data_IF_510166322321
#
_entry.id   IF_510166322321
#
_cell.length_a   1.000
_cell.length_b   1.000
_cell.length_c   1.000
_cell.angle_alpha   90.00
_cell.angle_beta   90.00
_cell.angle_gamma   90.00
#
_symmetry.space_group_name_H-M   'P 1'
#
loop_
_entity.id
_entity.type
_entity.pdbx_description
1 polymer ?
#
# COMPACT_ATOMS: atom_id res chain seq x y z
N UNK A 1 -13.76 0.91 11.24
CA UNK A 1 -12.52 1.66 11.13
C UNK A 1 -11.26 0.32 11.48
N UNK A 2 -10.68 -0.08 10.02
CA UNK A 2 -10.02 -1.15 10.04
C UNK A 2 -8.52 -0.78 10.01
N UNK A 3 -7.53 -1.10 10.56
CA UNK A 3 -6.28 -1.29 9.92
C UNK A 3 -5.96 -2.58 9.84
N UNK A 4 -4.74 -2.61 8.23
CA UNK A 4 -4.32 -4.29 8.22
C UNK A 4 -2.68 -3.79 7.56
N UNK A 5 -2.24 -4.57 7.22
CA UNK A 5 -0.95 -4.39 6.96
C UNK A 5 -0.49 -6.00 6.87
N UNK A 6 -0.47 -6.56 5.12
CA UNK A 6 -0.45 -7.82 4.57
C UNK A 6 1.22 -7.74 4.04
N UNK A 7 1.74 -9.21 3.83
CA UNK A 7 2.92 -9.72 2.88
C UNK A 7 1.88 -10.44 2.67
N UNK A 8 2.17 -10.84 0.90
CA UNK A 8 2.45 -12.31 0.26
C UNK A 8 3.38 -12.97 0.44
N UNK A 9 2.31 -14.52 0.75
CA UNK A 9 3.62 -15.54 0.93
C UNK A 9 3.33 -15.93 -0.46
N UNK A 10 2.63 -16.29 -1.11
CA UNK A 10 2.61 -16.99 -2.27
C UNK A 10 1.25 -16.59 -3.38
N UNK A 11 1.92 -16.45 -4.96
CA UNK A 11 1.10 -16.37 -6.14
C UNK A 11 0.81 -17.81 -6.79
N UNK A 12 -0.45 -18.26 -7.17
CA UNK A 12 -0.68 -18.99 -8.25
C UNK A 12 -1.61 -18.43 -9.45
N UNK A 13 -1.22 -18.81 -10.61
CA UNK A 13 -1.77 -18.44 -11.67
C UNK A 13 -2.39 -20.04 -12.50
N UNK A 14 -3.92 -19.64 -12.54
CA UNK A 14 -4.08 -21.22 -12.70
C UNK A 14 -3.90 -22.78 -12.32
N UNK A 15 -3.37 -23.33 -12.99
CA UNK A 15 -3.01 -24.92 -12.19
C UNK A 15 -0.94 -24.50 -12.30
N UNK A 16 -0.77 -23.07 -12.47
CA UNK A 16 1.30 -23.12 -12.16
C UNK A 16 1.49 -23.61 -10.84
N UNK A 17 2.53 -23.54 -10.67
CA UNK A 17 2.83 -24.31 -9.36
C UNK A 17 2.75 -22.68 -8.47
N UNK A 18 2.24 -22.78 -7.10
CA UNK A 18 2.86 -21.32 -6.56
C UNK A 18 4.20 -21.04 -6.40
N UNK A 19 4.26 -19.77 -6.15
CA UNK A 19 5.31 -19.10 -6.17
C UNK A 19 5.43 -17.33 -5.50
N UNK A 20 6.33 -16.49 -5.30
CA UNK A 20 6.38 -15.42 -4.84
C UNK A 20 7.50 -14.42 -5.10
N UNK A 21 7.41 -14.46 -6.70
CA UNK A 21 9.11 -13.59 -7.05
C UNK A 21 9.04 -12.09 -6.60
N UNK A 22 8.14 -11.36 -5.60
CA UNK A 22 8.19 -10.24 -5.29
C UNK A 22 7.94 -10.40 -3.30
N UNK A 23 8.94 -8.97 -3.25
CA UNK A 23 8.22 -8.35 -2.10
C UNK A 23 7.53 -7.70 -1.79
N UNK A 24 6.19 -7.91 -1.67
CA UNK A 24 4.54 -7.96 -1.73
C UNK A 24 4.38 -7.12 -0.27
N UNK A 25 4.03 -5.92 0.04
CA UNK A 25 3.27 -5.38 1.12
C UNK A 25 2.29 -4.56 0.77
N UNK A 26 1.49 -4.86 1.44
CA UNK A 26 -0.15 -4.26 1.05
C UNK A 26 -0.51 -3.47 2.86
N UNK A 27 -0.81 -2.15 2.40
CA UNK A 27 -1.69 -1.55 3.34
C UNK A 27 -2.65 -1.22 3.17
N UNK A 28 -3.78 -1.02 4.28
CA UNK A 28 -5.31 -1.11 4.26
C UNK A 28 -5.68 -0.24 5.58
N UNK A 29 -6.44 1.02 5.30
CA UNK A 29 -7.00 1.60 6.16
C UNK A 29 -8.63 2.31 6.12
N UNK A 30 -9.02 1.38 6.41
CA UNK A 30 -10.71 1.41 6.15
C UNK A 30 -11.01 1.43 4.71
N UNK A 31 -11.60 1.86 4.09
CA UNK A 31 -11.73 2.01 2.88
C UNK A 31 -10.82 2.41 1.49
N UNK A 32 -9.14 2.62 1.86
CA UNK A 32 -8.42 2.92 1.13
C UNK A 32 -7.16 1.82 1.58
N UNK A 33 -6.77 1.76 0.84
CA UNK A 33 -5.27 0.72 0.09
C UNK A 33 -4.30 1.10 -0.65
N UNK A 34 -2.87 0.78 -0.16
CA UNK A 34 -1.54 1.13 -0.93
C UNK A 34 -1.30 -0.71 -1.19
N UNK A 35 -0.65 -1.14 -2.48
CA UNK A 35 -0.45 -2.07 -2.79
C UNK A 35 1.14 -1.78 -3.33
N UNK A 36 2.52 -2.32 -2.81
CA UNK A 36 3.95 -2.39 -3.37
C UNK A 36 4.43 -3.68 -3.69
N UNK A 37 4.46 -4.05 -4.95
CA UNK A 37 5.19 -5.06 -5.55
C UNK A 37 6.57 -4.97 -5.95
N UNK A 38 7.52 -5.24 -5.11
CA UNK A 38 8.66 -5.18 -5.64
C UNK A 38 9.49 -6.70 -5.74
N UNK A 39 10.11 -6.37 -7.45
CA UNK A 39 10.81 -8.16 -7.71
C UNK A 39 12.25 -8.06 -6.93
N UNK A 40 11.93 -9.60 -6.46
CA UNK A 40 13.17 -9.82 -5.78
C UNK A 40 14.75 -10.45 -6.51
N UNK A 41 14.31 -10.50 -8.37
CA UNK A 41 15.56 -10.64 -8.75
C UNK A 41 16.03 -9.36 -8.81
N UNK A 42 15.86 -8.39 -9.05
CA UNK A 42 16.42 -7.03 -9.89
C UNK A 42 15.94 -5.77 -9.16
N UNK A 43 14.65 -5.81 -8.20
CA UNK A 43 14.32 -4.93 -7.39
C UNK A 43 13.38 -3.58 -7.95
N UNK A 44 12.97 -3.89 -9.53
CA UNK A 44 12.35 -3.19 -10.40
C UNK A 44 10.88 -3.47 -9.54
N UNK A 45 9.99 -2.60 -9.63
CA UNK A 45 8.70 -2.08 -9.49
C UNK A 45 7.74 -3.45 -10.42
N UNK A 46 7.30 -4.17 -9.89
CA UNK A 46 6.38 -5.55 -11.03
C UNK A 46 4.97 -4.42 -11.13
N UNK A 47 4.53 -4.53 -9.71
CA UNK A 47 3.56 -3.63 -9.44
C UNK A 47 2.83 -2.36 -8.43
N UNK A 48 2.62 -1.79 -8.38
CA UNK A 48 2.13 -0.40 -7.85
C UNK A 48 1.03 0.25 -7.91
N UNK A 49 0.29 0.11 -6.69
CA UNK A 49 -0.90 0.56 -6.98
C UNK A 49 -1.93 1.45 -5.81
N UNK A 50 -2.56 2.31 -5.58
CA UNK A 50 -3.25 2.48 -4.73
C UNK A 50 -5.10 3.53 -4.94
N UNK A 51 -5.46 3.03 -4.19
CA UNK A 51 -7.16 3.55 -4.37
C UNK A 51 -8.22 3.21 -3.00
N UNK A 52 -9.52 2.80 -3.75
CA UNK A 52 -10.77 2.34 -2.88
C UNK A 52 -10.79 1.58 -2.79
N UNK A 53 -10.95 0.38 -1.47
CA UNK A 53 -11.74 -1.01 -1.62
C UNK A 53 -13.20 -0.86 -1.06
N UNK A 54 -14.17 -1.87 -1.93
CA UNK A 54 -15.25 -1.61 -1.35
C UNK A 54 -15.53 -3.05 -1.27
N UNK A 55 -16.43 -3.81 0.13
CA UNK A 55 -16.63 -4.35 0.37
C UNK A 55 -18.26 -5.10 -0.76
N UNK A 56 -18.16 -5.94 -1.51
CA UNK A 56 -18.93 -6.37 -2.34
C UNK A 56 -19.89 -7.35 -1.47
N UNK A 57 -19.50 -8.18 -0.45
CA UNK A 57 -20.08 -9.43 0.40
C UNK A 57 -18.88 -9.63 1.73
N UNK A 58 -19.83 -9.67 2.73
CA UNK A 58 -19.13 -10.09 4.09
C UNK A 58 -18.95 -11.47 3.80
N UNK A 59 -20.05 -11.82 3.82
CA UNK A 59 -20.46 -13.73 3.68
C UNK A 59 -20.21 -14.68 2.22
N UNK A 60 -19.31 -15.25 1.65
CA UNK A 60 -18.21 -15.01 1.93
C UNK A 60 -17.85 -13.51 1.59
N UNK A 61 -16.35 -13.17 2.56
CA UNK A 61 -15.61 -11.99 2.27
C UNK A 61 -15.56 -11.89 1.00
N UNK A 62 -16.14 -10.58 0.11
CA UNK A 62 -15.67 -10.42 -1.53
C UNK A 62 -15.32 -9.08 -1.81
N UNK A 63 -14.31 -8.36 -1.61
CA UNK A 63 -13.68 -7.51 -2.00
C UNK A 63 -13.49 -6.66 -3.34
N UNK A 64 -13.72 -5.66 -3.94
CA UNK A 64 -13.55 -4.50 -5.36
C UNK A 64 -12.50 -3.70 -5.03
N UNK A 65 -11.54 -3.66 -5.67
CA UNK A 65 -10.61 -2.31 -5.60
C UNK A 65 -10.61 -1.31 -6.61
N UNK A 66 -10.29 -0.05 -6.68
CA UNK A 66 -10.76 0.57 -7.59
C UNK A 66 -9.51 1.81 -7.57
N UNK A 67 -9.05 1.15 -8.63
CA UNK A 67 -7.65 2.10 -8.96
C UNK A 67 -7.48 3.43 -8.92
N UNK A 68 -6.86 4.30 -8.53
CA UNK A 68 -6.57 5.54 -8.90
C UNK A 68 -5.37 6.16 -9.32
N UNK A 69 -4.53 5.64 -9.02
CA UNK A 69 -2.81 5.66 -9.29
C UNK A 69 -2.50 3.46 -9.42
N UNK A 70 -1.84 3.47 -10.70
CA UNK A 70 -1.93 2.32 -11.34
C UNK A 70 -0.36 2.19 -12.42
N UNK A 71 0.97 1.63 -11.63
CA UNK A 71 2.01 1.50 -12.38
C UNK A 71 1.90 0.81 -13.45
N UNK A 72 1.09 0.07 -13.73
CA UNK A 72 0.31 -0.97 -15.05
C UNK A 72 -0.62 -0.31 -16.10
N UNK A 73 -0.85 1.12 -15.40
CA UNK A 73 -2.50 1.66 -16.44
C UNK A 73 -3.39 0.87 -16.39
N UNK A 74 -3.43 -0.06 -15.50
CA UNK A 74 -4.99 -0.82 -15.68
C UNK A 74 -5.97 -0.16 -14.21
N UNK A 75 -6.95 0.12 -15.22
CA UNK A 75 -7.97 1.18 -14.21
C UNK A 75 -9.28 0.61 -13.89
N UNK A 76 -9.32 -0.96 -14.80
CA UNK A 76 -11.06 -1.61 -14.24
C UNK A 76 -10.41 -2.55 -12.58
N UNK A 77 -11.28 -2.24 -12.53
CA UNK A 77 -11.12 -2.90 -10.90
C UNK A 77 -11.43 -3.81 -10.78
N UNK A 78 -10.23 -4.39 -9.86
CA UNK A 78 -9.96 -5.80 -9.51
C UNK A 78 -11.14 -6.91 -8.61
N UNK A 79 -11.01 -7.56 -8.14
CA UNK A 79 -12.09 -8.10 -7.52
C UNK A 79 -11.46 -9.83 -7.24
N UNK A 80 -11.54 -10.16 -5.50
CA UNK A 80 -11.40 -11.16 -5.02
C UNK A 80 -12.16 -11.68 -3.86
N UNK A 81 -12.58 -12.79 -3.58
CA UNK A 81 -13.47 -13.36 -3.09
C UNK A 81 -12.05 -14.43 -1.71
N UNK A 82 -12.22 -14.07 -0.15
CA UNK A 82 -11.25 -14.33 0.50
C UNK A 82 -12.04 -15.70 1.79
N UNK A 83 -10.77 -16.58 1.85
CA UNK A 83 -11.24 -17.77 2.77
C UNK A 83 -10.23 -17.41 4.23
N UNK A 84 -10.69 -17.43 5.18
CA UNK A 84 -9.10 -17.75 6.34
C UNK A 84 -8.77 -19.02 6.31
N UNK A 85 -7.43 -19.50 5.92
CA UNK A 85 -6.95 -20.52 6.16
C UNK A 85 -6.30 -21.32 8.01
N UNK A 86 -6.27 -22.39 7.83
CA UNK A 86 -6.13 -23.05 9.24
C UNK A 86 -4.79 -22.25 10.15
N UNK A 87 -3.63 -21.97 9.48
CA UNK A 87 -2.52 -21.55 10.14
C UNK A 87 -2.89 -20.04 10.23
N UNK A 88 -3.94 -19.24 10.21
CA UNK A 88 -4.12 -18.30 10.16
C UNK A 88 -3.91 -16.60 9.13
N UNK A 89 -3.50 -17.39 7.81
CA UNK A 89 -3.22 -17.12 6.44
C UNK A 89 -4.88 -16.72 6.07
N UNK A 90 -4.73 -15.94 4.83
CA UNK A 90 -5.99 -15.68 4.17
C UNK A 90 -5.23 -15.98 2.42
N UNK A 91 -6.77 -16.44 1.83
CA UNK A 91 -6.56 -17.60 0.53
C UNK A 91 -7.58 -15.95 -0.16
N UNK A 92 -7.04 -15.31 -1.06
CA UNK A 92 -7.71 -14.20 -1.83
C UNK A 92 -7.62 -15.21 -3.26
N UNK A 93 -9.02 -15.34 -4.10
CA UNK A 93 -9.50 -15.69 -5.39
C UNK A 93 -9.98 -14.96 -6.16
N UNK A 94 -9.39 -15.09 -7.32
CA UNK A 94 -10.30 -13.89 -8.19
C UNK A 94 -10.10 -14.67 -9.41
N UNK A 95 -9.69 -13.36 -10.67
CA UNK A 95 -9.26 -13.59 -11.59
C UNK A 95 -9.36 -12.31 -12.47
N UNK A 96 -7.97 -12.27 -13.42
CA UNK A 96 -7.50 -10.97 -13.83
C UNK A 96 -7.09 -11.03 -14.98
N UNK A 97 -6.43 -10.13 -15.65
CA UNK A 97 -5.31 -10.39 -16.97
C UNK A 97 -3.62 -10.71 -16.32
N UNK A 98 -3.81 -11.81 -16.94
CA UNK A 98 -2.38 -12.09 -16.21
C UNK A 98 -0.95 -11.47 -17.45
N UNK A 99 -0.36 -10.43 -17.00
CA UNK A 99 0.72 -10.15 -18.05
C UNK A 99 1.60 -11.60 -18.41
N UNK A 100 2.43 -12.29 -17.32
CA UNK A 100 2.70 -13.71 -17.63
C UNK A 100 2.26 -14.40 -18.71
N UNK A 101 0.65 -14.53 -19.23
CA UNK A 101 0.28 -15.31 -19.95
C UNK A 101 0.03 -14.67 -20.76
N UNK A 102 0.28 -13.44 -21.47
CA UNK A 102 -0.29 -12.18 -22.60
C UNK A 102 -1.38 -11.74 -22.65
N UNK A 103 -1.28 -11.47 -21.03
CA UNK A 103 -2.84 -10.48 -20.65
C UNK A 103 -4.18 -11.20 -20.71
N UNK A 104 -4.02 -13.16 -20.91
CA UNK A 104 -5.06 -13.78 -20.70
C UNK A 104 -5.93 -13.66 -19.36
N UNK A 105 -7.03 -13.54 -19.40
CA UNK A 105 -7.67 -13.07 -17.89
C UNK A 105 -7.66 -15.06 -17.56
N UNK A 106 -6.95 -14.73 -16.55
CA UNK A 106 -6.62 -16.46 -15.51
C UNK A 106 -7.04 -16.38 -14.22
N UNK A 107 -7.50 -17.44 -13.40
CA UNK A 107 -7.61 -17.11 -12.40
C UNK A 107 -6.29 -17.15 -11.21
N UNK A 108 -6.18 -16.86 -10.26
CA UNK A 108 -5.90 -16.65 -9.25
C UNK A 108 -5.52 -16.68 -8.24
N UNK A 109 -4.79 -17.59 -7.44
CA UNK A 109 -4.97 -17.84 -5.79
C UNK A 109 -3.52 -16.75 -5.38
N UNK A 110 -4.18 -16.38 -4.06
CA UNK A 110 -2.79 -15.45 -3.38
C UNK A 110 -3.34 -15.62 -1.99
N UNK A 111 -2.41 -16.02 -1.35
CA UNK A 111 -1.32 -16.70 0.29
C UNK A 111 -1.55 -15.29 1.07
N UNK A 112 -2.12 -14.92 1.75
CA UNK A 112 -1.69 -13.21 2.48
C UNK A 112 -1.41 -13.84 3.96
N UNK A 113 -0.26 -13.15 4.52
CA UNK A 113 -0.02 -13.21 6.14
C UNK A 113 -0.28 -11.69 6.63
N UNK A 114 -1.60 -11.68 7.54
CA UNK A 114 -1.02 -10.20 8.06
C UNK A 114 -0.06 -9.90 9.01
N UNK A 115 0.48 -8.28 8.87
CA UNK A 115 1.81 -8.30 9.66
C UNK A 115 1.58 -7.30 11.03
N UNK A 116 1.62 -7.83 12.41
CA UNK A 116 1.08 -7.11 13.43
C UNK A 116 2.04 -5.70 13.34
N UNK A 117 1.28 -4.48 13.63
CA UNK A 117 1.82 -3.44 13.85
C UNK A 117 2.57 -4.14 14.87
N UNK A 118 3.74 -2.88 14.86
CA UNK A 118 4.60 -2.91 16.10
C UNK A 118 3.82 -2.72 17.80
N UNK A 119 4.13 -3.35 18.51
CA UNK A 119 2.77 -2.85 19.93
C UNK A 119 3.47 -1.23 20.43
N UNK A 120 2.66 -0.51 20.37
CA UNK A 120 1.96 1.01 20.89
C UNK A 120 2.41 1.67 19.09
N UNK A 121 2.33 1.15 18.14
CA UNK A 121 1.95 1.79 16.81
C UNK A 121 0.46 1.22 16.24
N UNK A 122 -0.38 0.68 16.94
CA UNK A 122 -1.71 0.16 16.08
C UNK A 122 -2.34 1.26 15.50
N UNK A 123 -1.36 1.85 15.26
CA UNK A 123 -2.42 3.21 14.44
C UNK A 123 -2.37 3.03 12.65
N UNK A 124 -3.35 3.76 11.81
CA UNK A 124 -3.05 4.01 10.87
C UNK A 124 -3.58 5.38 10.09
N UNK A 125 -3.75 5.37 8.26
CA UNK A 125 -4.11 6.61 7.72
C UNK A 125 -3.29 6.83 6.46
N UNK A 126 -4.49 6.76 5.90
CA UNK A 126 -4.22 7.68 4.36
C UNK A 126 -4.53 9.01 3.57
N UNK A 127 -3.71 9.44 3.63
CA UNK A 127 -3.88 10.84 2.53
C UNK A 127 -3.91 10.64 1.51
N UNK A 128 -4.39 11.90 0.38
CA UNK A 128 -4.47 11.83 -0.44
C UNK A 128 -4.28 13.15 -0.95
N UNK A 129 -3.34 13.77 -2.30
CA UNK A 129 -3.30 15.39 -3.23
C UNK A 129 -3.91 14.84 -4.36
N UNK A 130 -4.40 15.70 -4.96
CA UNK A 130 -4.83 16.04 -6.58
C UNK A 130 -4.07 17.44 -6.75
N UNK A 131 -3.00 17.62 -7.81
CA UNK A 131 -2.59 19.02 -8.39
C UNK A 131 -3.79 19.44 -9.01
N UNK A 132 -3.63 20.51 -8.37
CA UNK A 132 -5.01 21.06 -9.39
C UNK A 132 -4.71 22.44 -10.19
N UNK A 133 -2.91 22.26 -11.01
CA UNK A 133 -2.29 22.72 -12.01
C UNK A 133 -2.90 21.96 -13.17
N UNK A 134 -3.93 21.50 -13.02
CA UNK A 134 -4.52 20.78 -14.74
C UNK A 134 -3.34 19.41 -15.03
N UNK A 135 -2.77 19.01 -14.11
CA UNK A 135 -1.57 18.12 -14.57
C UNK A 135 -2.52 16.23 -14.10
N UNK A 136 -3.60 16.86 -13.07
CA UNK A 136 -4.00 15.86 -12.62
C UNK A 136 -3.32 14.57 -11.59
N UNK A 137 -1.78 15.04 -11.23
CA UNK A 137 -1.10 14.41 -10.79
C UNK A 137 -1.60 14.33 -9.03
N UNK A 138 -1.89 12.90 -8.93
CA UNK A 138 -2.01 12.30 -7.58
C UNK A 138 -1.13 11.68 -7.02
N UNK A 139 -1.33 12.01 -5.58
CA UNK A 139 -0.52 11.24 -4.52
C UNK A 139 -1.00 10.93 -3.33
N UNK A 140 -0.71 9.50 -3.27
CA UNK A 140 -0.94 9.24 -1.65
C UNK A 140 0.14 9.14 -0.85
N UNK A 141 -0.20 9.25 0.33
CA UNK A 141 0.80 9.01 1.57
C UNK A 141 -0.13 8.01 2.43
N UNK A 142 0.44 6.79 2.75
CA UNK A 142 -0.28 5.84 3.72
C UNK A 142 0.78 5.58 4.99
N UNK A 143 0.44 5.43 5.99
CA UNK A 143 1.02 4.77 7.31
C UNK A 143 0.55 3.79 7.94
N UNK A 144 0.66 2.67 7.85
CA UNK A 144 0.43 1.54 8.96
C UNK A 144 1.36 1.28 9.78
N UNK A 145 1.35 1.35 11.36
CA UNK A 145 2.76 1.68 12.89
C UNK A 145 3.78 1.81 11.93
N UNK A 146 4.71 0.81 11.83
CA UNK A 146 6.54 0.85 11.44
C UNK A 146 6.16 1.28 9.68
N UNK A 147 5.33 1.19 8.55
CA UNK A 147 5.80 1.17 7.72
C UNK A 147 4.71 2.60 6.90
N UNK A 148 5.60 3.46 6.66
CA UNK A 148 5.26 4.93 5.55
C UNK A 148 5.23 4.04 3.92
N UNK A 149 4.65 4.88 3.33
CA UNK A 149 4.26 4.90 1.76
C UNK A 149 4.25 5.93 1.28
N UNK A 150 4.97 6.80 0.56
CA UNK A 150 4.35 7.44 -0.94
C UNK A 150 4.39 7.08 -2.21
N UNK A 151 3.52 7.52 -2.54
CA UNK A 151 2.87 6.86 -4.26
C UNK A 151 3.12 7.84 -4.95
N UNK A 152 3.50 8.50 -6.04
CA UNK A 152 3.10 9.82 -6.77
C UNK A 152 2.83 8.80 -8.46
N UNK A 153 1.75 9.42 -8.82
CA UNK A 153 1.56 9.59 -10.36
C UNK A 153 0.29 10.19 -11.32
N UNK A 154 0.48 10.83 -12.57
CA UNK A 154 -0.12 11.70 -13.13
C UNK A 154 -1.29 10.66 -14.07
N UNK A 155 -2.64 9.69 -13.39
CA UNK A 155 -2.74 9.13 -14.30
C UNK A 155 -3.77 9.73 -15.36
N UNK A 156 -4.51 8.70 -16.57
CA UNK A 156 -3.85 7.19 -16.18
C UNK A 156 -2.73 6.94 -17.19
N UNK A 157 -1.90 7.82 -17.36
CA UNK A 157 -0.36 8.39 -17.67
C UNK A 157 0.05 8.53 -17.05
N UNK A 158 1.78 8.03 -17.47
CA UNK A 158 2.90 8.72 -16.07
C UNK A 158 3.30 7.74 -15.51
N UNK A 159 4.96 7.88 -15.52
CA UNK A 159 5.44 7.04 -14.45
C UNK A 159 5.08 7.36 -12.82
N UNK A 160 4.80 5.92 -12.26
CA UNK A 160 4.49 6.11 -11.00
C UNK A 160 5.87 5.90 -10.32
N UNK A 161 6.35 6.83 -9.49
CA UNK A 161 6.69 7.19 -7.79
C UNK A 161 6.83 6.62 -6.88
N UNK A 162 7.41 5.98 -6.14
CA UNK A 162 7.36 5.20 -5.24
C UNK A 162 8.37 5.27 -4.46
N UNK A 163 8.07 5.42 -2.33
CA UNK A 163 9.07 5.42 -1.73
C UNK A 163 8.30 4.68 -0.44
N UNK A 164 9.30 3.39 0.01
CA UNK A 164 9.22 2.85 1.38
C UNK A 164 9.79 3.33 1.98
N UNK A 165 9.15 3.77 3.26
CA UNK A 165 10.13 3.99 4.62
C UNK A 165 9.45 2.94 5.95
N UNK A 166 10.56 2.11 6.55
CA UNK A 166 10.39 1.62 7.78
C UNK A 166 11.06 2.58 9.20
N UNK A 167 9.96 2.51 10.03
CA UNK A 167 10.40 2.79 11.83
C UNK A 167 11.79 1.98 12.27
N UNK A 168 12.49 2.20 12.16
CA UNK A 168 13.14 0.75 12.99
C UNK A 168 14.04 1.44 14.62
N UNK A 169 12.86 0.82 15.35
CA UNK A 169 13.40 0.98 16.87
C UNK A 169 14.82 0.18 17.32
N UNK A 170 15.56 1.10 18.25
CA UNK A 170 16.43 0.24 18.82
C UNK A 170 16.26 -1.05 19.82
N UNK A 171 17.80 -1.98 19.27
CA UNK A 171 18.22 -3.54 20.46
C UNK A 171 17.66 -2.88 21.55
N UNK A 172 16.96 -3.44 22.44
CA UNK A 172 16.99 -3.47 24.03
C UNK A 172 18.23 -3.47 24.22
N UNK A 173 18.33 -1.91 25.46
CA UNK A 173 19.31 -1.50 25.77
C UNK A 173 20.30 -0.90 25.06
N UNK A 174 19.97 -0.11 23.58
CA UNK A 174 20.66 1.12 22.99
C UNK A 174 20.20 2.17 23.23
N UNK A 175 21.26 3.35 22.97
CA UNK A 175 20.40 4.66 23.73
C UNK A 175 19.82 5.37 22.06
N UNK A 176 20.11 4.43 21.15
CA UNK A 176 19.52 5.05 19.71
C UNK A 176 17.86 5.49 19.62
N UNK A 177 17.85 6.86 19.45
CA UNK A 177 16.00 6.79 19.31
C UNK A 177 15.96 6.17 17.74
N UNK A 178 14.48 6.21 17.87
CA UNK A 178 14.00 5.32 16.63
C UNK A 178 13.97 6.31 15.32
N UNK A 179 14.40 5.74 14.24
CA UNK A 179 14.67 5.98 13.22
C UNK A 179 13.47 5.86 12.07
N UNK A 180 13.24 6.41 10.94
CA UNK A 180 12.86 5.83 9.79
C UNK A 180 14.12 5.92 8.95
N UNK A 181 13.89 4.74 8.19
CA UNK A 181 14.90 4.33 6.83
C UNK A 181 14.14 4.00 6.00
N UNK A 182 14.83 4.89 4.92
CA UNK A 182 14.27 4.43 3.27
C UNK A 182 14.63 2.78 2.98
N UNK A 183 13.89 2.17 2.52
CA UNK A 183 13.98 0.97 2.34
C UNK A 183 13.64 0.55 0.88
N UNK A 184 13.25 1.71 -0.13
CA UNK A 184 12.76 1.39 -1.46
C UNK A 184 12.71 2.79 -1.92
N UNK A 185 12.98 3.14 -3.02
CA UNK A 185 12.57 4.28 -3.75
C UNK A 185 13.00 3.77 -5.33
N UNK A 186 11.74 4.23 -6.34
CA UNK A 186 12.00 4.55 -7.76
C UNK A 186 11.11 5.55 -8.05
N UNK A 187 11.27 5.76 -9.54
CA UNK A 187 11.38 6.81 -10.25
C UNK A 187 12.26 8.52 -9.45
N UNK A 188 11.73 9.56 -10.31
CA UNK A 188 12.60 10.41 -10.36
C UNK A 188 11.51 11.92 -9.58
N UNK A 189 10.32 11.56 -9.39
CA UNK A 189 9.64 12.73 -8.45
C UNK A 189 9.95 12.86 -6.91
N UNK A 190 9.96 14.36 -6.26
CA UNK A 190 10.27 14.18 -5.21
C UNK A 190 8.87 13.80 -3.92
N UNK A 191 9.17 13.18 -3.38
CA UNK A 191 8.11 12.22 -2.66
C UNK A 191 8.39 12.88 -1.25
N UNK A 192 7.26 13.15 -0.07
CA UNK A 192 7.46 13.53 1.28
C UNK A 192 8.12 12.28 1.99
N UNK A 193 8.88 12.33 2.91
CA UNK A 193 9.86 11.54 3.99
C UNK A 193 10.06 11.60 5.14
N UNK A 194 9.51 10.76 5.92
CA UNK A 194 9.86 11.05 7.68
C UNK A 194 11.44 10.95 8.00
N UNK A 195 12.16 10.06 7.39
CA UNK A 195 13.60 9.89 7.29
C UNK A 195 14.31 10.94 7.03
N UNK A 196 13.99 11.71 5.45
CA UNK A 196 14.83 12.55 5.19
C UNK A 196 14.73 14.02 6.13
N UNK A 197 12.78 13.96 6.44
CA UNK A 197 13.11 15.01 7.40
C UNK A 197 13.20 14.87 8.81
N UNK A 198 13.55 13.93 9.47
CA UNK A 198 14.03 13.63 10.43
C UNK A 198 13.29 13.57 11.79
N UNK A 199 11.56 13.59 11.34
CA UNK A 199 10.25 13.13 11.71
C UNK A 199 10.31 11.62 12.20
N UNK A 200 9.70 11.43 13.63
CA UNK A 200 8.78 10.79 14.11
C UNK A 200 7.58 10.31 13.41
N UNK A 201 6.44 11.58 13.01
CA UNK A 201 5.60 11.47 13.02
C UNK A 201 5.38 13.13 12.71
N UNK A 202 4.69 12.97 11.59
CA UNK A 202 4.17 14.38 10.86
C UNK A 202 3.50 15.21 11.97
N UNK A 203 3.66 16.55 12.10
CA UNK A 203 2.80 17.62 12.53
C UNK A 203 1.59 17.30 12.98
N UNK A 204 1.36 17.09 14.38
CA UNK A 204 -0.70 17.38 14.59
C UNK A 204 -1.32 15.93 13.95
N UNK A 205 -0.38 14.63 13.59
CA UNK A 205 -1.30 13.56 12.76
C UNK A 205 -2.24 12.84 13.88
N UNK A 206 -1.75 13.02 15.44
CA UNK A 206 -2.36 12.31 16.52
C UNK A 206 -3.99 12.69 16.09
N UNK A 207 -4.41 14.21 15.96
CA UNK A 207 -5.43 15.17 15.73
C UNK A 207 -6.16 15.18 14.99
N UNK A 208 -5.50 14.20 13.57
CA UNK A 208 -6.19 14.37 12.37
C UNK A 208 -7.22 13.54 12.28
N UNK A 209 -8.63 14.01 11.97
CA UNK A 209 -9.60 13.42 11.06
C UNK A 209 -10.06 13.07 9.71
N UNK A 210 -11.27 12.29 9.18
CA UNK A 210 -10.90 11.75 8.08
C UNK A 210 -11.75 13.32 7.21
N UNK A 211 -11.32 13.95 6.48
CA UNK A 211 -11.96 14.76 5.68
C UNK A 211 -10.58 16.00 6.03
N UNK A 212 -9.92 16.06 6.69
CA UNK A 212 -8.97 17.18 7.60
C UNK A 212 -8.24 17.57 6.25
N UNK A 213 -7.81 19.16 6.03
CA UNK A 213 -6.94 19.18 5.20
C UNK A 213 -5.54 19.47 6.63
N UNK A 214 -4.44 18.54 5.44
CA UNK A 214 -3.32 19.04 6.39
C UNK A 214 -1.70 19.19 5.41
N UNK A 215 -0.86 20.07 6.17
CA UNK A 215 0.08 20.05 5.61
C UNK A 215 1.29 18.88 5.37
N UNK A 216 1.61 18.53 4.11
CA UNK A 216 2.66 17.73 4.84
C UNK A 216 4.15 18.10 3.78
N UNK A 217 5.08 19.07 4.85
CA UNK A 217 6.29 19.04 3.61
C UNK A 217 5.61 20.52 2.72
N UNK A 218 4.89 21.47 2.95
CA UNK A 218 4.46 22.69 2.65
C UNK A 218 2.94 22.53 0.92
N UNK A 219 2.54 21.03 1.62
CA UNK A 219 1.74 20.49 0.39
C UNK A 219 0.30 19.91 1.00
N UNK A 220 -0.52 20.71 0.24
CA UNK A 220 -1.71 20.39 1.48
C UNK A 220 -2.35 19.08 0.70
N UNK A 221 -2.89 18.01 1.69
CA UNK A 221 -3.47 16.56 1.27
C UNK A 221 -4.80 16.88 2.20
N UNK A 222 -5.56 15.61 1.65
CA UNK A 222 -6.88 15.84 2.57
C UNK A 222 -6.31 14.14 2.74
N UNK A 223 -6.66 13.81 4.61
CA UNK A 223 -7.23 12.90 5.57
C UNK A 223 -7.65 11.60 4.85
N UNK A 224 -7.98 10.64 4.01
CA UNK A 224 -8.87 9.86 3.49
C UNK A 224 -9.25 9.12 4.34
N UNK A 225 -8.25 8.25 5.43
CA UNK A 225 -9.21 7.10 6.05
C UNK A 225 -7.77 7.57 7.35
N UNK A 226 -7.99 7.34 8.10
CA UNK A 226 -7.56 7.03 9.62
C UNK A 226 -7.79 6.33 10.22
N UNK A 227 -7.77 5.39 11.73
CA UNK A 227 -7.62 4.78 12.65
C UNK A 227 -6.51 5.31 13.59
N UNK A 228 -6.70 5.28 14.75
CA UNK A 228 -6.16 6.13 16.16
C UNK A 228 -6.19 4.50 17.00
#
# INVERSE_FOLDING_TARGET
MTIRLSTRISIRWGDDSPSEPTTTLVMSVDGYFMDLRVNKSDDSVDWAFAGRREIVSQDPLHCRWHHIIDSRHIFDPDEGEFENLSNGDSLETGSMSCPEKGGVVTPYEEVWRSIQPTAGLERGWILQREEDDGSKTITFLGRVGSVFFAMKQQPPSGHLTVRREELQTAEAGSDKAPQWVTKYHSGNATLPSLANAGLLNFPDELTWKVGDEVTIQGQLYTVRAQHS
#
